data_IF_124312256294
#
_entry.id   IF_124312256294
#
_cell.length_a   1.000
_cell.length_b   1.000
_cell.length_c   1.000
_cell.angle_alpha   90.00
_cell.angle_beta   90.00
_cell.angle_gamma   90.00
#
_symmetry.space_group_name_H-M   'P 1'
#
loop_
_entity.id
_entity.type
_entity.pdbx_description
1 polymer ?
#
# COMPACT_ATOMS: atom_id res chain seq x y z
N UNK A 1 2.03 4.65 26.97
CA UNK A 1 1.51 5.86 26.97
C UNK A 1 0.54 6.55 26.54
N UNK A 2 -0.06 7.50 28.02
CA UNK A 2 -1.40 7.84 27.58
C UNK A 2 -1.49 9.27 26.47
N UNK A 3 -2.85 9.40 26.02
CA UNK A 3 -2.58 10.80 25.18
C UNK A 3 -1.82 11.92 25.39
N UNK A 4 -2.21 12.27 26.81
CA UNK A 4 -1.83 13.97 27.40
C UNK A 4 0.24 13.39 27.26
N UNK A 5 0.60 12.56 28.02
CA UNK A 5 2.27 12.77 27.68
C UNK A 5 2.67 12.39 26.20
N UNK A 6 2.04 11.66 25.29
CA UNK A 6 2.21 11.85 23.88
C UNK A 6 2.22 13.09 23.38
N UNK A 7 1.29 13.98 23.77
CA UNK A 7 1.10 15.26 23.33
C UNK A 7 2.13 16.25 23.75
N UNK A 8 2.75 15.92 25.18
CA UNK A 8 3.77 17.02 25.60
C UNK A 8 5.10 16.90 24.96
N UNK A 9 5.10 15.44 25.06
CA UNK A 9 6.51 15.02 24.16
C UNK A 9 6.87 15.58 22.39
N UNK A 10 5.74 15.43 21.82
CA UNK A 10 5.76 15.78 20.79
C UNK A 10 5.71 17.09 20.64
N UNK A 11 5.23 17.90 21.92
CA UNK A 11 5.30 19.47 22.10
C UNK A 11 7.04 19.93 22.58
N UNK A 12 7.61 19.11 23.02
CA UNK A 12 8.52 19.09 23.89
C UNK A 12 9.64 18.91 22.63
N UNK A 13 9.51 17.92 21.73
CA UNK A 13 10.57 17.64 20.94
C UNK A 13 10.22 18.25 19.55
N UNK A 14 9.58 18.51 19.32
CA UNK A 14 8.88 19.27 17.87
C UNK A 14 8.45 20.51 18.18
N UNK A 15 8.17 21.18 18.94
CA UNK A 15 7.79 22.80 19.12
C UNK A 15 8.37 23.82 18.30
N UNK A 16 9.65 23.78 17.94
CA UNK A 16 10.87 24.65 17.23
C UNK A 16 11.02 24.38 16.02
N UNK A 17 10.67 23.20 15.27
CA UNK A 17 11.02 22.89 13.99
C UNK A 17 9.01 23.00 13.32
N UNK A 18 8.32 22.83 14.12
CA UNK A 18 6.97 23.48 13.53
C UNK A 18 6.12 24.04 14.13
N UNK A 19 5.41 24.77 13.15
CA UNK A 19 4.64 26.24 13.66
C UNK A 19 3.59 25.87 14.36
N UNK A 20 3.21 26.28 15.55
CA UNK A 20 1.75 26.22 16.05
C UNK A 20 1.88 24.99 16.89
N UNK A 21 2.72 23.87 17.27
CA UNK A 21 2.95 23.18 18.07
C UNK A 21 3.19 23.57 19.56
N UNK A 22 3.84 25.20 19.27
CA UNK A 22 4.12 25.79 20.44
C UNK A 22 2.52 26.57 21.48
N UNK A 23 1.77 26.42 20.60
CA UNK A 23 0.54 27.55 20.80
C UNK A 23 -0.25 26.23 22.25
N UNK A 24 -1.31 27.08 23.03
CA UNK A 24 -2.13 26.61 23.98
C UNK A 24 -2.27 24.75 23.33
N UNK A 25 -2.09 24.45 24.64
CA UNK A 25 -2.81 22.96 24.65
C UNK A 25 -4.12 22.54 23.79
N UNK A 26 -5.06 23.49 23.24
CA UNK A 26 -6.08 23.27 22.78
C UNK A 26 -5.94 23.51 20.91
N UNK A 27 -5.07 24.34 20.58
CA UNK A 27 -4.65 24.38 19.31
C UNK A 27 -5.07 23.44 18.16
N UNK A 28 -4.74 22.30 18.72
CA UNK A 28 -4.71 21.24 17.71
C UNK A 28 -5.58 19.59 18.36
N UNK A 29 -5.54 18.88 17.36
CA UNK A 29 -6.01 17.57 17.53
C UNK A 29 -5.09 16.60 17.42
N UNK A 30 -5.04 15.43 17.64
CA UNK A 30 -4.46 14.47 17.64
C UNK A 30 -5.13 13.12 17.47
N UNK A 31 -4.94 12.35 16.62
CA UNK A 31 -5.52 10.92 16.48
C UNK A 31 -4.54 9.49 16.06
N UNK A 32 -4.45 8.33 16.51
CA UNK A 32 -3.71 7.61 16.84
C UNK A 32 -4.02 6.55 15.50
N UNK A 33 -3.03 6.39 14.14
CA UNK A 33 -3.75 5.68 13.46
C UNK A 33 -3.24 4.20 13.39
N UNK A 34 -3.84 3.10 12.84
CA UNK A 34 -3.46 1.68 13.18
C UNK A 34 -2.24 1.46 12.44
N UNK A 35 -1.08 1.49 13.37
CA UNK A 35 0.27 1.30 12.70
C UNK A 35 0.86 -0.26 13.65
N UNK A 36 1.03 -1.07 12.96
CA UNK A 36 2.21 -2.52 13.96
C UNK A 36 3.36 -1.78 14.19
N UNK A 37 4.26 -1.33 13.43
CA UNK A 37 5.82 -1.15 13.50
C UNK A 37 6.42 0.13 14.37
N UNK A 38 5.29 1.26 13.43
CA UNK A 38 5.44 2.08 14.29
C UNK A 38 4.28 3.13 14.73
N UNK A 39 4.82 4.33 15.29
CA UNK A 39 3.72 4.94 16.13
C UNK A 39 2.83 5.82 15.25
N UNK A 40 1.77 6.30 14.19
CA UNK A 40 1.57 6.81 13.81
C UNK A 40 0.86 7.40 14.22
N UNK A 41 0.16 9.02 13.56
CA UNK A 41 -1.04 9.85 13.85
C UNK A 41 -1.03 10.59 13.11
N UNK A 42 -2.61 11.18 13.14
CA UNK A 42 -2.67 12.09 12.43
C UNK A 42 -2.97 13.74 13.37
N UNK A 43 -2.57 14.75 12.37
CA UNK A 43 -2.79 15.72 13.81
C UNK A 43 -3.40 17.15 12.61
N UNK A 44 -4.16 17.39 13.30
CA UNK A 44 -5.22 18.08 12.60
C UNK A 44 -5.20 19.69 13.54
N UNK A 45 -5.16 20.83 13.00
CA UNK A 45 -4.90 22.19 13.68
C UNK A 45 -6.30 22.98 13.67
N UNK A 46 -6.80 23.47 14.34
CA UNK A 46 -8.56 23.89 14.61
C UNK A 46 -8.00 25.22 13.50
N UNK A 47 -7.22 25.82 13.67
CA UNK A 47 -6.72 27.12 12.53
C UNK A 47 -5.63 26.85 11.85
N UNK A 48 -5.65 26.73 10.37
CA UNK A 48 -4.65 26.72 9.39
C UNK A 48 -3.24 27.29 10.11
N UNK A 49 -2.07 26.84 10.08
CA UNK A 49 -0.68 28.15 10.65
C UNK A 49 -0.46 28.18 8.92
N UNK A 50 0.26 29.42 9.21
CA UNK A 50 1.06 30.24 8.12
C UNK A 50 1.95 29.31 7.36
N UNK A 51 1.64 29.18 6.10
CA UNK A 51 2.77 28.29 5.75
C UNK A 51 2.99 26.76 5.89
N UNK A 52 2.10 26.46 6.67
CA UNK A 52 1.58 24.69 7.30
C UNK A 52 0.71 23.96 6.76
N UNK A 53 0.76 23.34 6.54
CA UNK A 53 -0.72 22.56 6.28
C UNK A 53 -1.22 22.33 7.59
N UNK A 54 -2.94 22.24 6.71
CA UNK A 54 -3.74 21.82 8.08
C UNK A 54 -4.10 20.84 8.71
N UNK A 55 -3.55 19.60 8.05
CA UNK A 55 -3.47 18.33 8.22
C UNK A 55 -2.27 17.70 8.24
N UNK A 56 -1.74 17.25 9.54
CA UNK A 56 -0.75 16.04 8.81
C UNK A 56 -0.78 14.52 9.34
N UNK A 57 0.24 14.01 8.79
CA UNK A 57 0.87 12.88 9.49
C UNK A 57 1.79 12.83 9.89
N UNK A 58 1.95 12.61 11.65
CA UNK A 58 3.41 12.46 12.14
C UNK A 58 3.54 10.78 12.44
N UNK A 59 4.52 10.58 11.97
CA UNK A 59 5.43 8.89 11.99
C UNK A 59 6.62 8.77 12.65
N UNK A 60 6.89 8.32 14.22
CA UNK A 60 7.51 8.01 15.42
C UNK A 60 7.93 6.88 15.01
N UNK A 61 9.50 6.63 14.26
CA UNK A 61 9.91 4.97 14.25
C UNK A 61 10.15 4.92 15.36
N UNK A 62 10.44 3.48 15.46
CA UNK A 62 10.50 2.06 16.33
C UNK A 62 11.66 1.54 15.76
N UNK A 63 11.95 1.58 14.56
CA UNK A 63 12.82 0.95 13.71
C UNK A 63 13.63 1.45 13.23
N UNK A 64 14.50 0.48 12.63
CA UNK A 64 16.24 1.24 11.77
C UNK A 64 16.32 1.95 10.49
N UNK A 65 14.65 1.87 10.12
CA UNK A 65 14.09 2.09 8.59
C UNK A 65 13.72 3.15 8.09
N UNK A 66 13.93 4.19 9.16
CA UNK A 66 13.88 5.95 8.86
C UNK A 66 14.50 6.88 7.81
N UNK A 67 15.43 6.23 7.68
CA UNK A 67 16.36 6.95 7.02
C UNK A 67 16.10 6.46 5.14
N UNK A 68 15.79 5.13 5.03
CA UNK A 68 15.44 4.27 3.92
C UNK A 68 14.10 4.88 3.69
N UNK A 69 13.13 5.02 3.97
CA UNK A 69 11.88 5.72 3.90
C UNK A 69 12.26 7.14 4.04
N UNK A 70 12.65 8.02 4.02
CA UNK A 70 13.02 9.56 3.89
C UNK A 70 14.01 9.19 2.23
N UNK A 71 14.50 8.91 2.40
CA UNK A 71 15.61 8.61 0.92
C UNK A 71 14.55 8.15 -0.51
N UNK A 72 14.01 7.20 -0.10
CA UNK A 72 13.08 6.77 -1.25
C UNK A 72 11.51 7.94 -1.52
N UNK A 73 10.69 8.72 -0.57
CA UNK A 73 10.03 8.87 -0.69
C UNK A 73 10.24 10.60 -1.37
N UNK A 74 11.90 10.94 -0.78
CA UNK A 74 12.44 12.42 -1.97
C UNK A 74 12.52 11.71 -3.03
N UNK A 75 13.14 10.83 -3.67
CA UNK A 75 13.34 10.37 -4.97
C UNK A 75 12.21 10.16 -5.79
N UNK A 76 11.40 9.58 -5.10
CA UNK A 76 10.12 9.26 -5.70
C UNK A 76 9.00 10.37 -5.99
N UNK A 77 9.25 11.42 -4.94
CA UNK A 77 8.64 13.09 -5.01
C UNK A 77 9.49 13.60 -6.32
N UNK A 78 10.48 13.40 -6.24
CA UNK A 78 11.18 13.66 -7.73
C UNK A 78 11.25 13.62 -9.25
N UNK A 79 10.46 12.31 -8.79
CA UNK A 79 10.27 11.46 -10.00
C UNK A 79 8.72 11.85 -10.33
N UNK A 80 7.60 12.57 -9.59
CA UNK A 80 6.81 13.39 -10.07
C UNK A 80 5.44 12.02 -9.88
N UNK A 81 6.15 10.62 -8.95
CA UNK A 81 5.42 9.59 -8.57
C UNK A 81 4.74 9.83 -7.28
N UNK A 82 3.09 9.59 -7.19
CA UNK A 82 2.14 10.18 -6.31
C UNK A 82 2.41 8.94 -4.84
N UNK A 83 3.16 10.11 -3.83
CA UNK A 83 3.67 10.13 -2.73
C UNK A 83 3.16 10.70 -1.60
N UNK A 84 3.31 10.75 -0.45
CA UNK A 84 2.83 12.35 0.50
C UNK A 84 3.66 12.76 0.30
N UNK A 85 4.00 14.25 0.41
CA UNK A 85 5.35 14.75 0.23
C UNK A 85 6.10 15.06 1.75
N UNK A 86 7.14 14.87 2.15
CA UNK A 86 8.05 15.25 3.63
C UNK A 86 7.53 16.58 3.94
N UNK A 87 7.18 16.53 4.48
CA UNK A 87 7.52 18.12 5.22
C UNK A 87 8.64 18.28 6.22
N UNK A 88 8.73 17.57 6.96
CA UNK A 88 9.82 17.81 7.70
C UNK A 88 10.35 16.36 8.39
N UNK A 89 11.27 16.31 8.64
CA UNK A 89 12.08 15.09 9.15
C UNK A 89 13.62 14.96 9.83
N UNK A 90 13.23 14.73 10.85
CA UNK A 90 14.37 14.47 11.92
C UNK A 90 14.30 13.47 12.79
N UNK A 91 15.50 12.23 12.85
CA UNK A 91 15.15 11.16 13.44
C UNK A 91 14.97 11.01 14.85
N UNK A 92 13.32 10.31 15.16
CA UNK A 92 12.65 9.65 15.09
C UNK A 92 11.55 9.99 14.18
N UNK A 93 11.27 11.35 13.77
CA UNK A 93 10.06 11.97 13.33
C UNK A 93 10.59 11.97 11.91
N UNK A 94 9.66 11.75 11.64
CA UNK A 94 8.91 11.69 9.73
C UNK A 94 7.99 12.60 9.41
N UNK A 95 7.33 13.61 9.34
CA UNK A 95 6.13 14.61 8.83
C UNK A 95 5.97 14.56 7.76
N UNK A 96 4.51 14.36 7.35
CA UNK A 96 4.06 14.33 6.13
C UNK A 96 2.98 14.66 5.67
N UNK A 97 2.69 15.41 4.67
CA UNK A 97 1.31 16.12 4.09
C UNK A 97 0.16 14.86 4.45
N UNK A 98 -0.87 15.26 4.84
CA UNK A 98 -1.80 14.40 4.69
C UNK A 98 -2.07 13.78 3.53
N UNK A 99 -2.59 12.60 3.20
CA UNK A 99 -3.12 12.37 1.56
C UNK A 99 -4.66 12.43 1.80
N UNK A 100 -5.52 13.15 1.33
CA UNK A 100 -6.95 12.87 0.63
C UNK A 100 -7.25 11.45 0.57
N UNK A 101 -8.25 11.24 0.51
CA UNK A 101 -8.96 9.59 0.22
C UNK A 101 -9.22 8.66 1.12
N UNK A 102 -9.45 7.40 0.58
CA UNK A 102 -9.58 5.99 1.72
C UNK A 102 -8.71 5.08 1.08
N UNK A 103 -7.95 4.48 2.22
CA UNK A 103 -7.29 3.24 1.96
C UNK A 103 -7.92 1.99 1.11
N UNK A 104 -7.00 1.81 -0.17
CA UNK A 104 -7.69 0.84 -1.18
C UNK A 104 -8.12 -0.47 -0.67
N UNK A 105 -7.90 -0.90 0.21
CA UNK A 105 -8.50 -2.02 0.96
C UNK A 105 -9.89 -2.10 1.47
N UNK A 106 -10.10 -1.19 2.25
CA UNK A 106 -11.26 -0.73 2.39
C UNK A 106 -12.26 -0.04 1.26
N UNK A 107 -11.80 0.71 0.27
CA UNK A 107 -12.72 1.20 -0.66
C UNK A 107 -12.61 -0.49 -1.89
N UNK A 108 -12.07 -0.96 -2.10
CA UNK A 108 -12.14 -2.52 -2.69
C UNK A 108 -13.35 -3.43 -1.54
N UNK A 109 -13.20 -3.59 -0.38
CA UNK A 109 -14.28 -4.22 0.40
C UNK A 109 -16.08 -3.37 0.21
N UNK A 110 -15.41 -2.40 0.36
CA UNK A 110 -16.81 -1.58 0.48
C UNK A 110 -17.38 -1.65 -0.94
N UNK A 111 -16.70 -1.21 -1.87
CA UNK A 111 -17.24 -1.66 -3.67
C UNK A 111 -17.13 -3.12 -3.87
N UNK A 112 -17.12 -3.90 -3.22
CA UNK A 112 -17.74 -5.31 -3.33
C UNK A 112 -18.44 -6.19 -2.41
N UNK A 113 -18.88 -5.14 -1.82
CA UNK A 113 -20.02 -5.69 -0.69
C UNK A 113 -21.40 -6.50 -1.46
N UNK A 114 -21.52 -7.28 -1.07
CA UNK A 114 -22.56 -8.31 -1.36
C UNK A 114 -22.67 -9.15 -3.14
N UNK A 115 -21.11 -8.38 -4.04
CA UNK A 115 -21.38 -9.32 -4.89
C UNK A 115 -20.37 -10.62 -5.04
N UNK A 116 -21.22 -11.26 -5.65
CA UNK A 116 -20.44 -12.67 -6.30
C UNK A 116 -19.74 -12.71 -7.15
N UNK A 117 -20.19 -11.68 -8.71
CA UNK A 117 -19.52 -11.07 -9.64
C UNK A 117 -19.03 -9.08 -10.09
N UNK A 118 -18.08 -9.25 -10.64
CA UNK A 118 -18.11 -7.55 -11.08
C UNK A 118 -19.47 -7.16 -11.67
N UNK A 119 -20.50 -8.43 -12.48
CA UNK A 119 -21.52 -8.07 -12.92
C UNK A 119 -22.28 -7.74 -12.23
N UNK A 120 -22.53 -8.22 -11.13
CA UNK A 120 -23.80 -7.69 -10.19
C UNK A 120 -23.72 -6.54 -9.49
N UNK A 121 -22.72 -5.69 -9.76
CA UNK A 121 -22.43 -4.66 -9.35
C UNK A 121 -23.08 -3.23 -10.18
N UNK A 122 -23.70 -2.00 -10.01
CA UNK A 122 -24.41 -1.32 -10.94
C UNK A 122 -23.22 -0.77 -11.44
N UNK A 123 -23.35 -0.12 -12.55
CA UNK A 123 -22.53 0.47 -13.78
C UNK A 123 -21.33 0.95 -13.20
N UNK A 124 -21.77 2.48 -12.18
CA UNK A 124 -20.85 3.76 -12.14
C UNK A 124 -19.51 2.47 -10.90
N UNK A 125 -20.10 1.24 -10.11
CA UNK A 125 -19.26 1.19 -8.90
C UNK A 125 -18.29 0.53 -9.91
N UNK A 126 -18.68 -0.80 -10.85
CA UNK A 126 -17.97 -1.42 -11.45
C UNK A 126 -17.42 -0.61 -12.04
N UNK A 127 -17.48 0.52 -12.65
CA UNK A 127 -16.23 1.23 -13.77
C UNK A 127 -15.38 2.01 -13.16
N UNK A 128 -15.28 2.35 -11.36
CA UNK A 128 -14.55 2.80 -10.89
C UNK A 128 -13.85 2.28 -9.75
N UNK A 129 -14.15 0.61 -10.19
CA UNK A 129 -13.65 0.34 -9.56
C UNK A 129 -12.33 -0.77 -10.60
N UNK A 130 -12.96 -0.86 -11.45
CA UNK A 130 -12.01 -1.04 -12.73
C UNK A 130 -11.33 -0.26 -13.02
N UNK A 131 -10.95 1.00 -13.38
CA UNK A 131 -10.26 2.31 -13.39
C UNK A 131 -9.54 2.21 -12.02
N UNK A 132 -10.09 2.56 -11.00
CA UNK A 132 -9.24 2.18 -9.66
C UNK A 132 -8.24 0.96 -9.76
N UNK A 133 -8.27 -0.06 -10.00
CA UNK A 133 -7.25 -0.99 -10.67
C UNK A 133 -6.31 -0.96 -11.34
N UNK A 134 -6.81 -0.15 -12.87
CA UNK A 134 -5.72 0.23 -13.68
C UNK A 134 -4.86 1.55 -13.61
N UNK A 135 -5.25 2.33 -12.09
CA UNK A 135 -4.37 3.44 -11.75
C UNK A 135 -3.38 2.46 -11.05
N UNK A 136 -3.87 1.81 -9.97
CA UNK A 136 -2.71 0.94 -8.94
C UNK A 136 -2.20 0.47 -10.02
N UNK A 137 -2.66 -0.12 -11.19
CA UNK A 137 -1.90 -0.82 -11.99
C UNK A 137 -0.34 0.57 -12.34
N UNK A 138 -0.90 1.50 -13.12
CA UNK A 138 -0.21 2.71 -13.72
C UNK A 138 0.75 2.96 -12.58
N UNK A 139 0.11 3.44 -11.49
CA UNK A 139 1.42 3.90 -10.15
C UNK A 139 2.39 2.42 -10.14
N UNK A 140 2.23 0.95 -9.85
CA UNK A 140 3.17 0.48 -9.62
C UNK A 140 4.43 0.30 -11.32
N UNK A 141 3.73 0.11 -12.30
CA UNK A 141 4.45 0.05 -13.76
C UNK A 141 5.09 1.44 -13.17
N UNK A 142 4.92 2.79 -13.06
CA UNK A 142 5.71 3.60 -13.19
C UNK A 142 6.74 3.83 -12.25
N UNK A 143 6.60 3.24 -10.56
CA UNK A 143 7.39 3.17 -9.16
C UNK A 143 8.41 1.78 -10.31
N UNK A 144 8.05 0.71 -10.73
CA UNK A 144 9.38 -0.19 -11.42
C UNK A 144 9.76 0.31 -12.26
N UNK A 145 9.00 1.52 -13.23
CA UNK A 145 9.93 1.61 -14.75
C UNK A 145 10.80 2.71 -14.41
N UNK A 146 10.75 3.84 -13.78
CA UNK A 146 11.32 4.81 -13.07
C UNK A 146 13.26 4.57 -12.23
N UNK A 147 12.18 3.02 -12.26
CA UNK A 147 13.44 2.69 -11.27
C UNK A 147 13.81 1.32 -11.15
N UNK A 148 14.50 1.16 -12.39
CA UNK A 148 14.85 -0.64 -13.30
C UNK A 148 16.56 -0.05 -12.97
N UNK A 149 16.96 -1.08 -12.36
CA UNK A 149 18.35 -0.98 -12.21
C UNK A 149 18.90 -2.08 -13.25
N UNK A 150 18.41 -3.23 -13.46
CA UNK A 150 19.04 -4.30 -14.32
C UNK A 150 18.04 -4.96 -15.15
N UNK A 151 17.98 -4.87 -16.12
CA UNK A 151 17.30 -5.93 -17.27
C UNK A 151 18.03 -7.09 -18.13
N UNK A 152 18.80 -7.57 -17.35
CA UNK A 152 19.88 -8.30 -17.75
C UNK A 152 19.36 -9.76 -18.42
N UNK A 153 18.14 -10.45 -18.25
CA UNK A 153 17.52 -11.42 -18.16
C UNK A 153 16.62 -11.72 -18.12
N UNK A 154 15.42 -12.86 -18.39
CA UNK A 154 14.19 -13.09 -18.80
C UNK A 154 13.01 -13.16 -17.66
N UNK A 155 13.87 -13.36 -16.08
CA UNK A 155 12.98 -13.71 -15.33
C UNK A 155 13.12 -12.78 -13.86
N UNK A 156 14.05 -11.32 -14.33
CA UNK A 156 15.11 -10.56 -13.46
C UNK A 156 15.08 -8.96 -14.06
N UNK A 157 14.13 -8.73 -13.84
CA UNK A 157 13.68 -7.56 -14.04
C UNK A 157 14.11 -6.94 -12.75
N UNK A 158 14.95 -6.38 -12.18
CA UNK A 158 15.65 -5.95 -10.93
C UNK A 158 15.45 -4.19 -10.97
N UNK A 159 14.35 -3.84 -9.75
CA UNK A 159 13.42 -2.69 -9.90
C UNK A 159 13.34 -2.48 -8.38
N UNK A 160 13.09 -0.85 -7.68
CA UNK A 160 12.87 -0.76 -6.36
C UNK A 160 11.86 -1.25 -6.50
N UNK A 161 11.29 -2.45 -5.62
CA UNK A 161 10.04 -2.53 -5.23
C UNK A 161 9.55 -1.83 -3.97
N UNK A 162 8.26 -1.54 -3.81
CA UNK A 162 7.93 -0.63 -2.46
C UNK A 162 8.16 -1.86 -1.21
N UNK A 163 7.99 -2.95 -1.30
CA UNK A 163 8.41 -4.11 -0.63
C UNK A 163 7.12 -4.75 0.16
N UNK A 164 6.13 -3.86 0.69
CA UNK A 164 4.58 -4.10 1.62
C UNK A 164 3.45 -3.50 0.00
N UNK A 165 3.40 -4.28 -0.32
CA UNK A 165 2.18 -3.63 -1.65
C UNK A 165 1.19 -4.21 -1.61
N UNK A 166 0.41 -4.13 -0.03
CA UNK A 166 -0.59 -4.55 0.39
C UNK A 166 -2.03 -3.01 0.28
N UNK A 167 -3.37 -3.93 -0.06
CA UNK A 167 -3.81 -2.38 -0.71
C UNK A 167 -3.64 -1.67 0.65
N UNK A 168 -3.96 -2.15 2.00
CA UNK A 168 -3.86 -0.69 2.89
C UNK A 168 -2.62 0.05 2.95
N UNK A 169 -1.75 0.05 1.97
CA UNK A 169 -0.38 0.84 2.10
C UNK A 169 -0.87 1.40 0.76
N UNK A 170 -2.08 2.18 -0.03
CA UNK A 170 -2.42 2.44 -1.00
C UNK A 170 -3.45 3.48 -0.75
N UNK A 171 -3.73 4.75 -1.15
CA UNK A 171 -4.36 5.85 -1.00
C UNK A 171 -5.25 5.63 -2.40
N UNK A 172 -6.40 5.99 -2.35
CA UNK A 172 -7.26 6.29 -3.70
C UNK A 172 -7.79 7.73 -3.23
N UNK A 173 -7.52 8.92 -4.01
CA UNK A 173 -8.66 10.40 -4.46
C UNK A 173 -9.52 9.73 -5.33
N UNK A 174 -10.71 9.09 -4.49
CA UNK A 174 -11.95 9.43 -5.57
C UNK A 174 -12.60 10.37 -6.85
N UNK A 175 -12.05 11.81 -6.26
CA UNK A 175 -12.36 12.69 -6.68
C UNK A 175 -11.65 13.01 -8.00
N UNK A 176 -10.22 12.59 -7.84
CA UNK A 176 -9.13 12.67 -8.94
C UNK A 176 -8.92 11.48 -9.47
N UNK A 177 -9.77 10.58 -9.07
CA UNK A 177 -8.95 9.25 -9.17
C UNK A 177 -7.46 9.12 -9.34
N UNK A 178 -6.70 9.38 -8.10
CA UNK A 178 -5.55 9.00 -8.45
C UNK A 178 -5.18 7.92 -6.96
N UNK A 179 -4.22 7.37 -7.17
CA UNK A 179 -3.79 6.63 -6.24
C UNK A 179 -2.54 7.07 -5.60
N UNK A 180 -2.29 6.87 -4.43
CA UNK A 180 -0.66 7.00 -3.52
C UNK A 180 -0.08 5.61 -2.83
N UNK A 181 0.98 5.72 -2.92
CA UNK A 181 1.56 4.93 -2.40
C UNK A 181 2.32 5.48 -0.98
N UNK A 182 1.88 4.73 0.22
CA UNK A 182 2.76 4.96 1.62
C UNK A 182 3.20 4.11 1.63
N UNK A 183 4.05 4.22 3.26
CA UNK A 183 4.78 3.10 4.17
C UNK A 183 6.03 2.91 2.75
N UNK A 184 7.00 3.28 2.89
CA UNK A 184 7.88 2.73 2.14
C UNK A 184 8.89 2.40 3.02
N UNK A 185 9.39 1.88 4.11
CA UNK A 185 10.08 1.51 5.57
C UNK A 185 10.80 0.20 4.64
N UNK A 186 9.95 -0.60 3.86
CA UNK A 186 10.67 -1.98 3.78
C UNK A 186 10.76 -1.99 1.94
N UNK A 187 11.25 -0.80 1.33
CA UNK A 187 11.53 -0.71 -0.32
C UNK A 187 12.80 -0.99 -0.03
N UNK A 188 13.09 -2.12 -1.20
CA UNK A 188 14.28 -2.77 -1.70
C UNK A 188 14.29 -2.90 -3.42
N UNK A 189 15.53 -3.03 -3.60
CA UNK A 189 15.66 -3.54 -4.87
C UNK A 189 15.64 -4.98 -5.11
N UNK A 190 14.79 -5.52 -6.26
CA UNK A 190 14.15 -6.91 -6.46
C UNK A 190 13.76 -7.25 -7.54
N UNK A 191 13.33 -8.36 -7.97
CA UNK A 191 12.12 -8.78 -8.86
C UNK A 191 10.98 -7.73 -8.91
N UNK A 192 10.64 -7.42 -9.10
CA UNK A 192 9.52 -6.30 -9.68
C UNK A 192 7.84 -7.36 -9.74
N UNK A 193 8.37 -8.77 -9.82
CA UNK A 193 7.11 -10.01 -9.43
C UNK A 193 6.78 -9.82 -7.91
N UNK A 194 7.61 -9.68 -7.43
CA UNK A 194 7.45 -9.43 -5.56
C UNK A 194 6.03 -8.76 -5.11
N UNK A 195 6.43 -7.54 -5.80
CA UNK A 195 5.12 -6.40 -5.39
C UNK A 195 3.96 -7.00 -6.14
N UNK A 196 4.23 -7.47 -6.99
CA UNK A 196 2.84 -7.77 -8.22
C UNK A 196 1.92 -9.04 -6.99
N UNK A 197 3.08 -10.12 -6.82
CA UNK A 197 1.90 -10.96 -5.58
C UNK A 197 1.82 -10.70 -4.41
N UNK A 198 2.09 -9.86 -4.12
CA UNK A 198 1.77 -9.27 -2.85
C UNK A 198 0.06 -8.67 -3.02
N UNK A 199 0.48 -7.45 -4.02
CA UNK A 199 -1.30 -6.76 -4.49
C UNK A 199 -2.06 -8.05 -4.96
N UNK A 200 -1.95 -8.78 -5.91
CA UNK A 200 -2.46 -10.16 -5.49
C UNK A 200 -3.05 -10.86 -4.47
N UNK A 201 -2.32 -11.48 -3.76
CA UNK A 201 -2.39 -11.36 -2.58
C UNK A 201 -3.39 -10.54 -1.54
N UNK A 202 -2.92 -9.71 -1.95
CA UNK A 202 -4.04 -8.51 -0.71
C UNK A 202 -5.16 -8.16 -1.59
N UNK A 203 -5.45 -8.20 -2.88
CA UNK A 203 -6.90 -8.79 -3.23
C UNK A 203 -7.62 -10.01 -2.95
N UNK A 204 -6.71 -10.77 -3.40
CA UNK A 204 -7.44 -12.28 -2.90
C UNK A 204 -7.96 -12.35 -1.67
N UNK A 205 -6.92 -11.41 -0.67
CA UNK A 205 -7.14 -11.66 1.12
C UNK A 205 -8.33 -10.43 1.69
N UNK A 206 -8.19 -9.63 0.68
CA UNK A 206 -9.67 -8.29 0.55
C UNK A 206 -10.90 -8.80 1.04
N UNK A 207 -12.11 -8.44 2.02
CA UNK A 207 -12.94 -8.92 2.58
C UNK A 207 -14.28 -9.49 1.62
N UNK A 208 -14.80 -10.59 1.64
CA UNK A 208 -14.67 -11.99 2.44
C UNK A 208 -12.86 -12.61 1.70
N UNK A 209 -12.46 -12.95 2.68
CA UNK A 209 -10.71 -13.42 2.29
C UNK A 209 -11.07 -14.79 1.52
N UNK A 210 -10.30 -15.37 0.83
CA UNK A 210 -10.47 -16.19 -0.67
C UNK A 210 -10.23 -17.33 0.14
N UNK A 211 -10.22 -17.55 1.68
CA UNK A 211 -10.72 -19.10 2.25
C UNK A 211 -12.36 -18.86 2.64
N UNK A 212 -12.91 -18.05 2.40
CA UNK A 212 -14.13 -17.37 3.41
C UNK A 212 -14.60 -17.03 1.82
N UNK A 213 -14.38 -17.70 0.78
CA UNK A 213 -15.27 -17.75 -0.58
C UNK A 213 -14.93 -19.32 -1.05
N UNK A 214 -16.23 -19.53 -2.14
CA UNK A 214 -16.51 -20.80 -2.89
C UNK A 214 -15.94 -20.20 -3.84
N UNK A 215 -15.79 -19.22 -4.81
CA UNK A 215 -15.60 -18.93 -5.70
C UNK A 215 -14.84 -17.30 -6.03
N UNK A 216 -14.19 -17.01 -6.27
CA UNK A 216 -13.45 -15.36 -5.65
C UNK A 216 -13.67 -15.06 -7.53
N UNK A 217 -14.55 -15.18 -8.11
CA UNK A 217 -14.49 -14.82 -9.66
C UNK A 217 -14.04 -13.46 -9.59
N UNK A 218 -15.12 -12.33 -9.29
CA UNK A 218 -14.50 -11.22 -9.09
C UNK A 218 -13.21 -10.17 -8.61
N UNK A 219 -12.50 -11.29 -7.71
CA UNK A 219 -11.29 -10.78 -7.36
C UNK A 219 -10.32 -11.16 -8.19
N UNK A 220 -10.63 -12.69 -9.27
CA UNK A 220 -9.40 -12.86 -10.21
C UNK A 220 -9.88 -11.86 -11.63
N UNK A 221 -11.28 -11.58 -11.58
CA UNK A 221 -11.03 -10.18 -13.05
C UNK A 221 -10.44 -8.70 -12.36
N UNK A 222 -10.79 -8.49 -11.30
CA UNK A 222 -9.80 -7.23 -10.71
C UNK A 222 -8.01 -7.56 -10.99
N UNK A 223 -7.85 -8.64 -10.62
CA UNK A 223 -6.61 -8.93 -10.45
C UNK A 223 -6.16 -9.43 -12.28
N UNK A 224 -6.76 -9.36 -12.85
CA UNK A 224 -6.24 -9.87 -14.74
C UNK A 224 -6.60 -8.18 -14.89
N UNK A 225 -7.62 -7.21 -14.41
CA UNK A 225 -6.94 -5.94 -14.70
C UNK A 225 -6.02 -5.13 -14.31
N UNK A 226 -5.27 -5.66 -13.52
CA UNK A 226 -4.65 -5.01 -12.84
C UNK A 226 -3.13 -5.57 -13.63
N UNK A 227 -3.18 -6.73 -13.63
CA UNK A 227 -2.08 -7.63 -14.46
C UNK A 227 -1.75 -6.98 -16.11
N UNK A 228 -3.14 -7.06 -16.47
CA UNK A 228 -3.24 -6.72 -17.73
C UNK A 228 -2.83 -4.96 -18.25
N UNK A 229 -3.10 -4.25 -17.28
CA UNK A 229 -2.87 -2.63 -17.38
C UNK A 229 -1.15 -2.69 -16.77
N UNK A 230 -0.68 -3.22 -15.76
CA UNK A 230 0.96 -3.55 -15.15
C UNK A 230 1.17 -3.91 -16.59
N UNK A 231 1.39 -4.86 -17.12
CA UNK A 231 2.53 -5.26 -18.14
C UNK A 231 1.84 -4.48 -19.65
N UNK A 232 1.07 -3.87 -19.86
CA UNK A 232 0.61 -3.26 -21.12
C UNK A 232 2.25 -2.11 -20.96
N UNK A 233 1.92 -1.26 -19.96
CA UNK A 233 2.76 -0.19 -19.70
C UNK A 233 4.25 -0.93 -19.89
N UNK A 234 4.74 -1.82 -18.91
CA UNK A 234 5.95 -2.55 -18.95
C UNK A 234 6.10 -3.61 -19.88
N UNK A 235 5.82 -3.12 -20.93
CA UNK A 235 5.54 -4.46 -21.95
C UNK A 235 7.18 -5.15 -22.05
N UNK A 236 8.27 -4.46 -21.72
CA UNK A 236 9.63 -4.57 -21.98
C UNK A 236 9.49 -6.42 -20.33
N UNK A 237 8.86 -5.81 -19.62
CA UNK A 237 9.19 -6.98 -18.82
C UNK A 237 8.44 -8.15 -18.96
N UNK A 238 9.00 -9.18 -18.60
CA UNK A 238 8.44 -10.99 -18.56
C UNK A 238 8.05 -10.87 -17.31
N UNK A 239 6.98 -11.88 -17.33
CA UNK A 239 6.68 -12.42 -16.22
C UNK A 239 6.63 -14.28 -16.30
N UNK A 240 7.23 -14.24 -15.29
CA UNK A 240 7.56 -15.91 -14.63
C UNK A 240 6.20 -16.27 -14.32
N UNK A 241 5.30 -16.93 -14.35
CA UNK A 241 4.36 -17.69 -14.15
C UNK A 241 4.39 -18.36 -12.78
N UNK A 242 6.16 -19.41 -13.19
CA UNK A 242 6.08 -20.26 -11.78
C UNK A 242 7.05 -19.19 -10.46
N UNK A 243 7.64 -18.47 -10.41
CA UNK A 243 8.06 -17.42 -9.72
C UNK A 243 6.81 -16.69 -8.82
N UNK A 244 6.25 -16.24 -9.92
CA UNK A 244 4.91 -15.78 -9.09
C UNK A 244 4.18 -16.62 -8.51
N UNK A 245 3.57 -17.63 -8.82
CA UNK A 245 2.72 -18.43 -8.05
C UNK A 245 3.72 -19.00 -6.55
N UNK A 246 5.12 -19.11 -7.00
CA UNK A 246 5.59 -19.15 -5.59
C UNK A 246 5.51 -18.25 -4.56
N UNK A 247 5.89 -16.55 -5.06
CA UNK A 247 5.96 -15.90 -3.94
C UNK A 247 4.27 -15.67 -4.25
N UNK A 248 3.20 -15.74 -4.70
CA UNK A 248 1.93 -15.42 -4.50
C UNK A 248 1.49 -16.93 -3.01
N UNK A 249 1.77 -18.06 -3.32
CA UNK A 249 1.62 -18.86 -2.18
C UNK A 249 2.61 -18.76 -1.01
N UNK A 250 3.55 -18.24 -1.07
CA UNK A 250 4.21 -17.99 0.28
C UNK A 250 3.69 -16.57 1.22
N UNK A 251 2.77 -15.54 0.18
CA UNK A 251 2.31 -14.50 0.72
C UNK A 251 1.02 -15.32 1.63
N UNK A 252 -0.10 -16.05 0.37
CA UNK A 252 -1.05 -16.49 1.56
C UNK A 252 -0.80 -17.50 2.48
N UNK A 253 0.38 -18.07 2.89
CA UNK A 253 0.68 -18.89 3.87
C UNK A 253 1.09 -17.33 5.02
N UNK A 254 1.51 -16.71 5.01
CA UNK A 254 1.79 -15.38 5.95
C UNK A 254 0.39 -14.87 6.33
N UNK A 255 -0.92 -15.15 4.96
CA UNK A 255 -2.06 -14.31 5.69
C UNK A 255 -2.74 -15.71 6.44
N UNK A 256 -2.51 -17.08 6.34
CA UNK A 256 -2.88 -18.26 6.84
C UNK A 256 -2.50 -17.69 8.21
N UNK A 257 -1.08 -17.73 8.46
CA UNK A 257 -0.55 -17.58 9.93
C UNK A 257 -1.21 -16.23 10.73
N UNK A 258 -1.12 -15.52 9.82
CA UNK A 258 -1.27 -14.03 10.55
C UNK A 258 -2.88 -14.22 11.06
N UNK A 259 -4.30 -14.91 10.57
CA UNK A 259 -5.40 -15.21 10.66
C UNK A 259 -5.74 -16.16 11.43
N UNK A 260 -4.66 -17.13 11.66
CA UNK A 260 -4.81 -18.39 12.33
C UNK A 260 -5.88 -19.27 12.06
N UNK A 261 -5.94 -19.34 10.59
CA UNK A 261 -6.61 -20.09 10.17
C UNK A 261 -6.42 -21.57 10.24
N UNK A 262 -7.59 -22.30 10.21
CA UNK A 262 -7.18 -24.08 10.48
C UNK A 262 -6.48 -24.83 9.42
N UNK A 263 -6.77 -24.03 8.36
CA UNK A 263 -5.91 -24.47 6.76
C UNK A 263 -5.03 -24.62 6.69
N UNK A 264 -4.25 -25.72 7.05
CA UNK A 264 -2.46 -26.03 6.97
C UNK A 264 -1.61 -25.08 5.65
N UNK A 265 -0.48 -25.12 5.91
CA UNK A 265 -0.14 -24.36 4.86
C UNK A 265 0.13 -24.67 3.18
N UNK A 266 0.21 -23.94 2.69
CA UNK A 266 -0.44 -24.28 0.88
C UNK A 266 1.14 -24.06 0.65
N UNK A 267 1.24 -25.46 -0.54
CA UNK A 267 2.39 -26.13 -1.14
C UNK A 267 2.20 -26.23 -2.54
N UNK A 268 2.95 -25.50 -3.15
CA UNK A 268 2.99 -25.56 -4.80
C UNK A 268 3.00 -26.98 -5.24
N UNK A 269 3.54 -28.05 -4.90
CA UNK A 269 3.49 -29.04 -5.34
C UNK A 269 2.55 -29.49 -5.18
N UNK A 270 1.81 -29.77 -4.40
CA UNK A 270 0.53 -30.36 -3.90
C UNK A 270 -0.89 -29.49 -5.11
N UNK A 271 -0.83 -27.97 -4.70
CA UNK A 271 -1.57 -27.38 -5.65
C UNK A 271 -1.40 -28.09 -7.07
N UNK A 272 -0.53 -28.28 -7.93
CA UNK A 272 -0.14 -27.88 -8.91
C UNK A 272 -0.46 -29.81 -9.10
N UNK A 273 -0.21 -30.36 -8.37
CA UNK A 273 -0.23 -32.10 -8.76
C UNK A 273 -1.98 -32.42 -8.69
N UNK A 274 -2.91 -31.49 -7.74
CA UNK A 274 -4.07 -31.82 -7.50
C UNK A 274 -5.00 -30.48 -9.08
N UNK A 275 -4.32 -29.82 -9.42
CA UNK A 275 -4.78 -29.17 -10.74
C UNK A 275 -4.34 -30.02 -11.68
N UNK A 276 -3.43 -30.85 -11.94
CA UNK A 276 -3.19 -31.46 -13.07
C UNK A 276 -3.94 -33.39 -12.69
N UNK A 277 -4.42 -33.32 -12.11
CA UNK A 277 -5.46 -34.54 -11.99
C UNK A 277 -6.85 -33.92 -12.08
N UNK A 278 -7.28 -32.84 -12.75
CA UNK A 278 -8.49 -32.56 -12.64
C UNK A 278 -8.17 -32.25 -14.24
N UNK A 279 -7.60 -32.33 -15.14
CA UNK A 279 -7.22 -32.05 -16.67
C UNK A 279 -6.45 -33.58 -17.08
#
# INVERSE_FOLDING_TARGET
MNFQQLKNRLIEDLQEDIPGLKAKNDSFSIVRLKSKKNLVYELTYKRKPRNFPKEIVIKIFQTHNFQQEVNVLKLLNSQKINVPSIIFSRDPYLILEKVEGMNLCDYVNTSLVNAANLRDLDANTRKNLVQCMRKLATWLAELHKKNTRTQKDFSKAIVLNKGDTRLRDFIIDESEMKIFGVDFEESYEGNHMDDIAWICCSLLDSNPGIFQMEEPTHKVELINTFLQRYYLLNNTFKFSFDYFAEHLIENLNLVIERRSMSTGPLRKRVILERISKRF
#
